data_IF_550900623719
#
_entry.id   IF_550900623719
#
_cell.length_a   1.000
_cell.length_b   1.000
_cell.length_c   1.000
_cell.angle_alpha   90.00
_cell.angle_beta   90.00
_cell.angle_gamma   90.00
#
_symmetry.space_group_name_H-M   'P 1'
#
loop_
_entity.id
_entity.type
_entity.pdbx_description
1 polymer ?
#
# COMPACT_ATOMS: atom_id res chain seq x y z
N UNK A 1 15.48 5.46 0.40
CA UNK A 1 14.26 6.47 0.91
C UNK A 1 15.29 7.24 1.34
N UNK A 2 14.81 8.73 1.30
CA UNK A 2 14.91 10.14 1.85
C UNK A 2 14.10 10.29 2.13
N UNK A 3 14.54 11.49 3.60
CA UNK A 3 13.90 12.26 4.24
C UNK A 3 13.82 13.36 3.04
N UNK A 4 12.19 13.89 3.01
CA UNK A 4 12.16 14.93 1.57
C UNK A 4 11.81 15.91 3.03
N UNK A 5 11.91 17.42 2.63
CA UNK A 5 12.10 18.79 2.97
C UNK A 5 10.49 18.97 2.88
N UNK A 6 9.51 19.02 3.62
CA UNK A 6 7.86 19.47 3.09
C UNK A 6 8.00 20.64 2.82
N UNK A 7 8.55 21.50 2.70
CA UNK A 7 8.88 22.60 1.54
C UNK A 7 8.97 22.46 -0.23
N UNK A 8 9.48 21.57 -0.21
CA UNK A 8 9.57 21.00 -1.63
C UNK A 8 8.32 19.96 -2.07
N UNK A 9 7.03 19.60 -1.41
CA UNK A 9 6.10 19.19 -1.74
C UNK A 9 5.40 20.58 -2.29
N UNK A 10 4.64 20.39 -3.42
CA UNK A 10 3.59 21.94 -3.66
C UNK A 10 2.13 21.15 -4.18
N UNK A 11 0.99 22.23 -3.81
CA UNK A 11 0.16 21.53 -4.73
C UNK A 11 -0.49 20.73 -4.08
N UNK A 12 -0.61 20.84 -2.60
CA UNK A 12 -0.91 19.19 -1.68
C UNK A 12 -2.57 19.13 -1.68
N UNK A 13 -3.09 18.18 -2.18
CA UNK A 13 -4.63 17.93 -2.37
C UNK A 13 -4.83 16.79 -1.80
N UNK A 14 -5.86 16.53 -0.67
CA UNK A 14 -6.42 15.70 -0.14
C UNK A 14 -7.44 14.85 -1.60
N UNK A 15 -7.17 13.18 -1.71
CA UNK A 15 -7.69 12.43 -2.86
C UNK A 15 -8.21 11.61 -2.28
N UNK A 16 -7.96 10.90 -1.37
CA UNK A 16 -8.46 9.48 -1.01
C UNK A 16 -8.05 9.68 0.82
N UNK A 17 -9.66 8.86 1.63
CA UNK A 17 -9.34 8.46 2.47
C UNK A 17 -9.75 7.00 2.84
N UNK A 18 -9.21 6.21 3.46
CA UNK A 18 -8.76 5.55 4.12
C UNK A 18 -9.27 4.82 5.54
N UNK A 19 -9.15 3.81 6.12
CA UNK A 19 -9.43 3.25 7.61
C UNK A 19 -8.74 3.86 8.82
N UNK A 20 -7.21 4.12 8.39
CA UNK A 20 -6.17 4.36 8.91
C UNK A 20 -5.41 5.68 8.10
N UNK A 21 -5.52 6.06 7.42
CA UNK A 21 -4.87 7.05 6.81
C UNK A 21 -5.92 8.37 5.63
N UNK A 22 -4.72 8.98 5.77
CA UNK A 22 -5.64 10.09 4.38
C UNK A 22 -4.48 9.91 3.42
N UNK A 23 -4.77 9.86 2.57
CA UNK A 23 -3.99 10.23 0.90
C UNK A 23 -4.20 11.47 0.12
N UNK A 24 -2.90 11.88 -0.54
CA UNK A 24 -2.66 13.51 -0.69
C UNK A 24 -2.12 13.70 -1.64
N UNK A 25 -2.71 14.08 -3.28
CA UNK A 25 -1.75 14.16 -4.20
C UNK A 25 -0.49 15.71 -4.00
N UNK A 26 0.72 16.02 -4.68
CA UNK A 26 1.11 16.64 -4.16
C UNK A 26 2.68 16.44 -5.87
N UNK A 27 3.07 18.10 -5.97
CA UNK A 27 4.45 17.83 -6.82
C UNK A 27 5.31 17.83 -6.07
N UNK A 28 6.23 16.69 -6.07
CA UNK A 28 7.16 16.97 -5.55
C UNK A 28 8.58 18.11 -6.48
N UNK A 29 8.99 18.79 -6.23
CA UNK A 29 10.31 19.56 -6.58
C UNK A 29 11.37 18.84 -6.59
N UNK A 30 11.92 17.65 -7.31
CA UNK A 30 12.61 17.04 -7.32
C UNK A 30 14.31 17.25 -7.84
N UNK A 31 14.65 18.27 -6.96
CA UNK A 31 16.49 18.97 -7.69
C UNK A 31 17.48 17.92 -7.84
N UNK A 32 17.32 16.51 -7.86
CA UNK A 32 18.39 16.13 -8.43
C UNK A 32 18.50 15.45 -9.75
N UNK A 33 17.18 15.48 -10.25
CA UNK A 33 16.58 14.95 -11.40
C UNK A 33 15.94 16.79 -12.20
N UNK A 34 15.92 17.71 -11.96
CA UNK A 34 15.37 19.15 -12.40
C UNK A 34 13.96 19.03 -12.98
N UNK A 35 13.13 18.25 -12.14
CA UNK A 35 11.90 17.58 -12.45
C UNK A 35 10.81 17.89 -11.72
N UNK A 36 9.33 17.95 -12.10
CA UNK A 36 8.20 18.07 -11.28
C UNK A 36 7.40 16.36 -11.57
N UNK A 37 7.77 15.72 -9.92
CA UNK A 37 7.43 14.68 -10.04
C UNK A 37 5.96 14.69 -9.39
N UNK A 38 4.85 13.96 -10.06
CA UNK A 38 3.32 13.74 -9.41
C UNK A 38 3.92 12.86 -8.40
N UNK A 39 3.71 12.57 -7.02
CA UNK A 39 3.60 11.75 -5.70
C UNK A 39 2.09 11.68 -5.00
N UNK A 40 2.05 10.60 -4.34
CA UNK A 40 1.54 10.16 -3.08
C UNK A 40 1.82 10.81 -1.79
N UNK A 41 1.25 10.82 -1.02
CA UNK A 41 1.65 11.47 0.10
C UNK A 41 0.55 11.18 1.15
N UNK A 42 1.06 9.53 1.81
CA UNK A 42 0.22 9.34 2.97
C UNK A 42 0.37 9.27 4.24
N UNK A 43 -0.78 9.98 5.10
CA UNK A 43 -0.88 10.18 6.16
C UNK A 43 -1.70 9.63 7.30
N UNK A 44 -1.01 9.38 8.23
CA UNK A 44 -1.97 8.37 9.50
C UNK A 44 -2.40 8.92 10.48
N UNK A 45 -3.77 8.76 10.94
CA UNK A 45 -4.53 9.16 11.55
C UNK A 45 -4.00 8.75 13.29
N UNK A 46 -3.95 9.70 14.11
CA UNK A 46 -3.48 10.44 15.19
C UNK A 46 -3.85 9.43 16.13
N UNK A 47 -3.76 8.19 16.26
CA UNK A 47 -4.41 7.23 17.01
C UNK A 47 -3.03 6.34 17.82
N UNK A 48 -3.57 5.81 18.95
CA UNK A 48 -2.30 5.11 19.95
C UNK A 48 -1.33 4.12 19.23
N UNK A 49 -2.06 3.54 17.99
CA UNK A 49 -0.96 2.96 17.20
C UNK A 49 -0.47 3.34 16.01
N UNK A 50 -1.10 4.71 15.82
CA UNK A 50 0.15 5.55 14.71
C UNK A 50 1.39 5.29 14.49
N UNK A 51 2.60 5.36 15.58
CA UNK A 51 3.54 4.81 15.39
C UNK A 51 4.18 3.21 14.90
N UNK A 52 2.93 2.32 14.80
CA UNK A 52 2.74 0.88 14.53
C UNK A 52 2.51 0.93 13.01
N UNK A 53 1.54 1.30 12.58
CA UNK A 53 1.43 1.39 11.25
C UNK A 53 2.41 2.09 10.43
N UNK A 54 2.98 3.31 10.55
CA UNK A 54 3.69 3.92 10.55
C UNK A 54 4.48 2.94 9.98
N UNK A 55 5.56 2.56 11.04
CA UNK A 55 7.18 1.63 11.01
C UNK A 55 6.66 1.04 10.51
N UNK A 56 5.46 0.06 10.42
CA UNK A 56 5.23 -1.63 9.76
C UNK A 56 5.30 -0.86 8.15
N UNK A 57 4.79 -0.16 7.65
CA UNK A 57 5.03 0.20 6.25
C UNK A 57 6.20 0.41 5.73
N UNK A 58 7.03 1.36 6.40
CA UNK A 58 8.23 1.55 6.07
C UNK A 58 9.30 0.56 6.23
N UNK A 59 9.11 -0.44 7.09
CA UNK A 59 9.56 -1.66 7.33
C UNK A 59 9.64 -2.91 5.88
N UNK A 60 7.99 -2.87 5.84
CA UNK A 60 7.28 -3.47 4.65
C UNK A 60 7.91 -3.01 3.24
N UNK A 61 8.07 -1.80 3.32
CA UNK A 61 8.49 -0.86 2.01
C UNK A 61 10.58 -1.46 1.89
N UNK A 62 10.99 -1.32 3.39
CA UNK A 62 12.39 -1.62 3.09
C UNK A 62 12.47 -3.29 2.57
N UNK A 63 11.99 -4.08 3.53
CA UNK A 63 12.18 -5.23 2.53
C UNK A 63 11.96 -5.57 1.81
N UNK A 64 10.58 -5.79 0.72
CA UNK A 64 10.22 -5.75 -0.40
C UNK A 64 11.29 -5.37 -1.58
N UNK A 65 11.95 -4.40 -1.19
CA UNK A 65 12.33 -3.29 -2.40
C UNK A 65 13.96 -4.22 -2.24
N UNK A 66 14.70 -4.92 -0.93
CA UNK A 66 15.56 -6.01 -1.09
C UNK A 66 15.22 -6.72 -2.09
N UNK A 67 13.95 -7.70 -1.56
CA UNK A 67 13.86 -8.38 -2.46
C UNK A 67 13.31 -8.50 -3.68
N UNK A 68 13.39 -7.10 -4.42
CA UNK A 68 13.02 -7.04 -5.84
C UNK A 68 11.47 -7.19 -6.27
N UNK A 69 10.39 -7.01 -4.92
CA UNK A 69 8.70 -6.94 -5.26
C UNK A 69 8.23 -6.00 -5.89
N UNK A 70 7.12 -6.15 -6.88
CA UNK A 70 6.18 -5.50 -7.60
C UNK A 70 5.25 -4.84 -6.37
N UNK A 71 5.87 -3.76 -5.90
CA UNK A 71 5.35 -2.81 -5.04
C UNK A 71 5.71 -1.29 -5.18
N UNK A 72 4.90 -0.58 -4.89
CA UNK A 72 4.87 0.45 -4.83
C UNK A 72 6.01 1.60 -4.47
N UNK A 73 6.88 2.49 -5.04
CA UNK A 73 7.70 2.70 -5.25
C UNK A 73 7.34 3.66 -4.04
N UNK A 74 8.34 3.47 -2.68
CA UNK A 74 8.27 4.75 -1.82
C UNK A 74 9.80 5.46 -2.16
N UNK A 75 9.27 6.75 -1.68
CA UNK A 75 10.64 7.89 -2.16
C UNK A 75 11.14 7.74 -1.00
N UNK A 76 10.60 8.15 0.29
CA UNK A 76 10.52 8.19 1.58
C UNK A 76 9.83 9.06 2.51
N UNK A 77 10.16 9.63 3.44
CA UNK A 77 9.26 10.30 4.66
C UNK A 77 9.26 11.65 4.16
N UNK A 78 8.38 12.31 5.19
CA UNK A 78 8.37 13.68 5.47
C UNK A 78 8.02 13.99 6.74
N UNK A 79 7.61 15.21 7.01
CA UNK A 79 7.02 16.03 8.22
C UNK A 79 6.22 16.71 7.77
N UNK A 80 4.98 17.54 8.13
CA UNK A 80 4.44 18.61 8.21
C UNK A 80 5.12 19.77 9.33
N UNK A 81 5.41 20.18 9.37
CA UNK A 81 5.77 21.69 10.48
C UNK A 81 4.70 22.01 10.89
N UNK A 82 3.20 22.18 10.37
CA UNK A 82 2.39 22.89 10.82
C UNK A 82 1.60 21.91 11.79
N UNK A 83 1.44 20.45 11.73
CA UNK A 83 0.83 19.45 12.15
C UNK A 83 1.63 18.73 12.82
N UNK A 84 3.30 18.51 12.82
CA UNK A 84 4.04 17.81 13.32
C UNK A 84 4.11 15.90 13.08
N UNK A 85 2.98 16.02 11.84
CA UNK A 85 2.67 14.41 11.37
C UNK A 85 4.12 14.07 11.12
N UNK A 86 4.15 12.75 10.70
CA UNK A 86 5.20 12.28 9.53
C UNK A 86 4.27 11.45 8.78
N UNK A 87 4.72 11.42 7.58
CA UNK A 87 4.38 10.58 6.25
C UNK A 87 4.75 10.71 5.09
N UNK A 88 4.48 9.46 4.39
CA UNK A 88 5.52 8.44 3.48
C UNK A 88 5.08 9.20 2.31
N UNK A 89 6.16 9.65 1.52
CA UNK A 89 5.80 10.03 0.00
C UNK A 89 6.42 8.50 -0.76
N UNK A 90 5.41 8.72 -2.11
CA UNK A 90 5.53 7.21 -2.68
C UNK A 90 4.84 7.73 -3.89
N UNK A 91 5.13 7.33 -5.09
CA UNK A 91 4.68 6.88 -6.48
C UNK A 91 3.80 7.22 -6.32
N UNK A 92 3.02 8.20 -7.46
CA UNK A 92 1.46 8.70 -7.42
C UNK A 92 0.79 7.28 -8.55
N UNK A 93 0.38 6.83 -8.58
CA UNK A 93 -0.94 6.13 -9.16
C UNK A 93 -1.89 6.52 -9.50
N UNK A 94 -2.84 6.19 -10.85
CA UNK A 94 -3.76 6.97 -11.68
C UNK A 94 -5.15 6.68 -11.16
N UNK A 95 -5.03 4.86 -10.97
CA UNK A 95 -6.33 3.92 -10.96
C UNK A 95 -5.84 2.82 -10.23
N UNK A 96 -6.55 2.66 -8.75
CA UNK A 96 -6.58 1.64 -8.48
C UNK A 96 -7.25 0.00 -9.39
N UNK A 97 -6.80 -1.39 -9.34
CA UNK A 97 -7.21 -2.47 -9.66
C UNK A 97 -8.94 -2.55 -9.93
N UNK A 98 -9.46 -1.65 -8.80
CA UNK A 98 -10.98 -2.00 -8.59
C UNK A 98 -11.49 -0.85 -9.83
N UNK A 99 -10.84 0.24 -9.79
CA UNK A 99 -11.44 1.25 -10.68
C UNK A 99 -11.85 1.07 -11.95
N UNK A 100 -10.17 0.44 -12.78
CA UNK A 100 -9.86 -0.03 -13.66
C UNK A 100 -10.74 -1.38 -14.60
N UNK A 101 -10.93 -2.13 -13.30
CA UNK A 101 -11.91 -3.25 -13.51
C UNK A 101 -13.38 -3.21 -14.16
N UNK A 102 -13.68 -2.03 -13.30
CA UNK A 102 -15.40 -1.24 -13.41
C UNK A 102 -15.42 -0.44 -15.01
N UNK A 103 -14.30 -0.30 -15.53
CA UNK A 103 -14.51 0.33 -16.64
C UNK A 103 -13.48 -0.56 -17.72
N UNK A 104 -12.93 -1.31 -17.60
CA UNK A 104 -12.66 -2.46 -18.47
C UNK A 104 -12.62 -3.58 -18.16
N UNK A 105 -13.58 -4.52 -18.89
CA UNK A 105 -13.40 -5.72 -18.82
C UNK A 105 -12.08 -6.48 -19.59
N UNK A 106 -10.98 -6.54 -18.88
CA UNK A 106 -9.90 -7.21 -18.96
C UNK A 106 -9.43 -8.81 -18.18
N UNK A 107 -8.77 -9.64 -18.51
CA UNK A 107 -8.26 -10.68 -17.86
C UNK A 107 -6.57 -10.29 -17.37
N UNK A 108 -6.89 -9.75 -16.08
CA UNK A 108 -5.48 -9.04 -15.55
C UNK A 108 -4.83 -10.29 -15.08
N UNK A 109 -3.57 -10.06 -15.79
CA UNK A 109 -2.24 -11.14 -15.42
C UNK A 109 -1.82 -10.72 -14.03
N UNK A 110 -2.20 -9.80 -13.19
CA UNK A 110 -1.63 -8.80 -12.45
C UNK A 110 -1.49 -9.39 -11.02
N UNK A 111 -1.60 -10.33 -10.81
CA UNK A 111 -1.83 -11.89 -9.76
C UNK A 111 -0.18 -12.20 -9.57
N UNK A 112 0.44 -11.68 -9.84
CA UNK A 112 2.10 -12.15 -9.79
C UNK A 112 2.47 -11.58 -8.32
N UNK A 113 2.19 -12.30 -7.26
CA UNK A 113 1.62 -11.63 -5.88
C UNK A 113 3.19 -11.40 -5.31
N UNK A 114 2.75 -10.89 -4.08
CA UNK A 114 4.64 -10.45 -2.89
C UNK A 114 4.95 -11.84 -2.74
N UNK A 115 4.11 -12.86 -2.59
CA UNK A 115 4.04 -14.27 -2.22
C UNK A 115 5.34 -14.72 -2.79
N UNK A 116 5.89 -14.59 -3.55
CA UNK A 116 7.64 -14.97 -4.51
C UNK A 116 8.38 -14.17 -3.50
N UNK A 117 8.18 -12.98 -2.54
CA UNK A 117 9.32 -13.16 -1.76
C UNK A 117 9.25 -13.04 0.29
N UNK A 118 8.28 -14.34 0.17
CA UNK A 118 7.94 -14.86 1.33
C UNK A 118 7.18 -13.42 2.56
N UNK A 119 6.20 -12.55 1.91
CA UNK A 119 5.57 -11.81 2.67
C UNK A 119 4.04 -11.84 2.38
N UNK A 120 3.23 -11.94 3.39
CA UNK A 120 1.92 -11.73 3.59
C UNK A 120 1.25 -10.13 3.79
N UNK A 121 0.04 -10.08 2.97
CA UNK A 121 -0.11 -8.39 2.89
C UNK A 121 -1.51 -8.51 4.18
N UNK A 122 -2.04 -9.39 4.53
CA UNK A 122 -3.30 -9.09 5.18
C UNK A 122 -4.50 -8.05 4.60
N UNK A 123 -4.12 -7.27 3.49
CA UNK A 123 -5.67 -6.89 3.48
C UNK A 123 -5.33 -6.79 1.55
N UNK A 124 -5.45 -8.02 1.15
CA UNK A 124 -5.05 -7.71 -0.27
C UNK A 124 -6.27 -8.26 -0.53
N UNK A 125 -6.73 -6.91 -1.67
CA UNK A 125 -7.85 -6.53 -2.28
C UNK A 125 -7.22 -5.78 -3.39
N UNK A 126 -8.52 -5.55 -4.82
CA UNK A 126 -8.05 -4.87 -5.81
C UNK A 126 -8.36 -3.39 -5.78
N UNK A 127 -8.75 -2.94 -4.49
CA UNK A 127 -8.72 -1.41 -4.15
C UNK A 127 -7.06 -1.09 -3.55
N UNK A 128 -5.91 -2.31 -3.13
CA UNK A 128 -4.91 -1.95 -2.44
C UNK A 128 -3.84 -2.47 -4.34
N UNK A 129 -4.57 -3.07 -5.08
CA UNK A 129 -3.75 -3.31 -6.42
C UNK A 129 -3.56 -2.15 -7.56
N UNK A 130 -2.45 -1.31 -7.55
CA UNK A 130 -2.45 0.30 -8.16
C UNK A 130 -1.65 -0.32 -9.39
N UNK A 131 -2.37 0.49 -10.71
CA UNK A 131 -1.80 0.06 -11.84
C UNK A 131 -0.81 1.32 -12.37
N UNK A 132 0.18 1.31 -13.12
CA UNK A 132 1.36 2.07 -13.37
C UNK A 132 1.62 1.58 -15.18
N UNK A 133 1.46 2.39 -15.85
CA UNK A 133 1.98 2.22 -17.49
C UNK A 133 1.52 0.44 -17.43
N UNK A 134 0.35 0.15 -17.44
CA UNK A 134 -0.25 -1.03 -17.22
C UNK A 134 0.54 -2.39 -16.53
N UNK A 135 1.08 -2.19 -15.60
CA UNK A 135 1.93 -3.13 -14.80
C UNK A 135 1.20 -2.84 -13.46
N UNK A 136 1.30 -3.75 -12.48
CA UNK A 136 0.26 -3.76 -11.18
C UNK A 136 1.73 -3.74 -10.39
N UNK A 137 1.26 -2.90 -8.94
CA UNK A 137 1.94 -2.57 -8.22
C UNK A 137 1.05 -2.38 -6.96
N UNK A 138 1.67 -3.64 -5.70
CA UNK A 138 0.87 -3.53 -4.39
C UNK A 138 1.54 -2.51 -3.66
N UNK A 139 0.07 -1.95 -3.20
CA UNK A 139 0.31 -0.90 -2.39
C UNK A 139 -0.33 -1.09 -0.83
N UNK A 140 -0.50 0.07 0.18
CA UNK A 140 -0.95 -0.45 1.51
C UNK A 140 -0.55 -1.47 2.28
N UNK A 141 0.57 -1.11 2.83
CA UNK A 141 1.43 -2.49 3.22
C UNK A 141 1.69 -2.60 4.55
N UNK A 142 0.30 -1.70 5.53
CA UNK A 142 0.60 -1.33 6.81
C UNK A 142 0.27 -2.40 7.64
N UNK A 143 -0.49 -3.02 7.05
CA UNK A 143 -0.60 -4.51 8.02
C UNK A 143 -0.18 -5.56 7.71
N UNK A 144 0.79 -5.88 6.61
CA UNK A 144 1.63 -6.66 5.79
C UNK A 144 2.70 -7.28 7.05
N UNK A 145 3.72 -8.27 6.95
CA UNK A 145 4.20 -8.98 7.68
C UNK A 145 5.11 -10.37 6.84
N UNK A 146 6.33 -10.20 7.58
CA UNK A 146 7.09 -11.37 6.40
C UNK A 146 6.40 -12.73 7.08
N UNK A 147 6.20 -14.02 6.42
CA UNK A 147 5.86 -15.27 6.42
C UNK A 147 5.79 -15.93 7.73
N UNK A 148 7.41 -15.52 7.88
CA UNK A 148 8.05 -16.76 8.59
C UNK A 148 7.86 -15.96 10.32
N UNK A 149 7.63 -14.83 10.63
CA UNK A 149 7.05 -14.10 11.46
C UNK A 149 6.28 -13.56 11.75
N UNK A 150 5.43 -14.45 12.01
CA UNK A 150 3.94 -13.35 12.41
C UNK A 150 3.87 -12.88 13.73
N UNK A 151 3.31 -11.54 13.63
CA UNK A 151 3.06 -10.36 14.55
C UNK A 151 2.28 -10.87 15.84
N UNK A 152 1.03 -10.79 15.17
CA UNK A 152 -0.27 -11.16 15.81
C UNK A 152 -1.60 -12.08 14.88
N UNK A 153 -2.78 -12.92 15.67
CA UNK A 153 -3.26 -13.58 14.83
C UNK A 153 -4.82 -12.59 14.78
N UNK A 154 -4.69 -11.43 15.31
CA UNK A 154 -5.65 -10.13 14.85
C UNK A 154 -6.15 -9.86 14.18
N UNK A 155 -7.85 -9.94 13.59
CA UNK A 155 -8.64 -10.23 12.59
C UNK A 155 -8.27 -8.67 11.79
N UNK A 156 -8.05 -8.73 10.49
CA UNK A 156 -7.65 -7.00 10.17
C UNK A 156 -8.23 -7.37 8.07
N UNK A 157 -8.31 -6.73 7.86
CA UNK A 157 -9.18 -6.51 6.23
C UNK A 157 -10.25 -6.17 6.27
N UNK A 158 -10.45 -6.23 4.97
CA UNK A 158 -12.06 -6.20 4.42
C UNK A 158 -12.63 -7.38 4.30
N UNK A 159 -13.87 -7.33 5.51
CA UNK A 159 -13.99 -8.67 5.27
C UNK A 159 -14.99 -9.71 4.09
N UNK A 160 -15.21 -9.48 2.93
CA UNK A 160 -15.16 -9.96 1.83
C UNK A 160 -14.33 -10.90 1.75
N UNK A 161 -12.92 -9.74 1.68
CA UNK A 161 -11.93 -10.54 1.06
C UNK A 161 -10.80 -11.40 2.48
N UNK A 162 -11.33 -11.56 3.74
CA UNK A 162 -10.58 -12.17 4.09
C UNK A 162 -11.32 -14.02 3.83
N UNK A 163 -10.04 -14.74 4.10
CA UNK A 163 -9.81 -16.08 4.41
C UNK A 163 -11.30 -16.85 5.73
N UNK A 164 -12.20 -17.68 5.10
CA UNK A 164 -13.06 -18.36 6.12
C UNK A 164 -12.24 -18.70 7.30
N UNK A 165 -10.93 -19.47 7.20
CA UNK A 165 -10.09 -20.26 7.74
C UNK A 165 -9.81 -19.06 9.22
N UNK A 166 -9.90 -18.11 8.77
CA UNK A 166 -9.10 -16.92 9.74
C UNK A 166 -9.99 -16.76 10.68
N UNK A 167 -11.37 -16.49 10.28
CA UNK A 167 -12.46 -16.77 11.46
C UNK A 167 -12.77 -17.57 12.52
N UNK A 168 -12.13 -18.59 12.02
CA UNK A 168 -11.72 -20.19 12.74
C UNK A 168 -10.34 -20.28 13.56
N UNK A 169 -9.54 -19.13 13.78
CA UNK A 169 -8.57 -18.81 14.59
C UNK A 169 -6.88 -19.08 13.51
N UNK A 170 -7.40 -19.48 12.20
CA UNK A 170 -6.59 -19.91 11.79
C UNK A 170 -5.30 -19.04 11.68
N UNK A 171 -4.08 -18.37 11.54
CA UNK A 171 -3.33 -17.99 11.25
C UNK A 171 -3.20 -17.44 9.65
N UNK A 172 -3.05 -15.86 9.37
CA UNK A 172 -2.73 -15.31 7.81
C UNK A 172 -1.45 -16.28 7.17
N UNK A 173 -1.87 -16.42 6.02
CA UNK A 173 -0.92 -17.50 5.03
C UNK A 173 -1.24 -16.91 3.82
N UNK A 174 -0.11 -17.04 2.94
CA UNK A 174 -0.20 -16.81 1.57
C UNK A 174 -1.11 -17.20 0.65
N UNK A 175 -2.27 -18.23 1.38
CA UNK A 175 -2.99 -18.94 0.82
C UNK A 175 -3.84 -18.14 1.36
N UNK A 176 -4.07 -17.77 2.72
CA UNK A 176 -5.09 -16.57 3.17
C UNK A 176 -5.59 -15.33 2.51
N UNK A 177 -4.23 -14.38 1.96
CA UNK A 177 -4.46 -13.61 1.07
C UNK A 177 -4.67 -13.80 -0.38
N UNK A 178 -5.26 -15.21 -0.84
CA UNK A 178 -5.35 -15.48 -2.23
C UNK A 178 -6.89 -15.79 -2.57
N UNK A 179 -7.37 -15.73 -0.96
CA UNK A 179 -8.90 -16.53 -1.16
C UNK A 179 -9.89 -16.30 -2.01
N UNK A 180 -10.12 -14.97 -2.33
CA UNK A 180 -11.02 -14.84 -3.12
C UNK A 180 -10.16 -14.14 -4.44
N UNK A 181 -8.93 -14.30 -4.99
CA UNK A 181 -9.22 -13.94 -6.10
C UNK A 181 -9.35 -15.97 -7.23
N UNK A 182 -9.60 -16.46 -6.29
CA UNK A 182 -10.28 -17.69 -7.20
C UNK A 182 -12.03 -17.72 -7.04
N UNK A 183 -12.25 -16.56 -6.80
CA UNK A 183 -13.97 -16.29 -6.94
C UNK A 183 -14.35 -15.18 -7.86
N UNK A 184 -13.68 -14.46 -8.55
CA UNK A 184 -14.20 -13.35 -9.25
C UNK A 184 -14.73 -13.91 -10.93
N UNK A 185 -14.97 -15.31 -10.69
CA UNK A 185 -15.76 -15.91 -11.87
C UNK A 185 -17.03 -16.04 -11.52
N UNK A 186 -17.71 -14.89 -10.85
CA UNK A 186 -19.15 -15.50 -10.26
C UNK A 186 -19.72 -13.90 -10.14
N UNK A 187 -19.47 -12.85 -11.01
CA UNK A 187 -20.41 -11.90 -11.83
C UNK A 187 -20.83 -11.93 -12.93
#
# INVERSE_FOLDING_TARGET
MECIPYTRLKNITKIAQGGFSNIYQATWLNSFKNDHITVAIKSFFNSQDFSKYLLNEIKSYHYCYKERSNILQCYGVTKNPDTNEYMIVMQYAKENLHEYLQKHFANIECLKTIHNVNFIHRDLHSGNILLIDHECQIGDLGLSQPANNPLNNDIYGVVPYIAPEIFLDASFSKASDIYKNATSRSL
#
